data_IF_033756647505
#
_entry.id   IF_033756647505
#
_cell.length_a   1.000
_cell.length_b   1.000
_cell.length_c   1.000
_cell.angle_alpha   90.00
_cell.angle_beta   90.00
_cell.angle_gamma   90.00
#
_symmetry.space_group_name_H-M   'P 1'
#
loop_
_entity.id
_entity.type
_entity.pdbx_description
1 polymer ?
#
# COMPACT_ATOMS: atom_id res chain seq x y z
N UNK A 1 -16.07 12.07 -1.58
CA UNK A 1 -16.14 12.38 -3.20
C UNK A 1 -16.57 13.84 -3.34
N UNK A 2 -15.62 14.70 -4.21
CA UNK A 2 -15.95 15.80 -4.40
C UNK A 2 -15.64 16.06 -5.82
N UNK A 3 -16.37 16.82 -6.27
CA UNK A 3 -16.68 17.06 -7.88
C UNK A 3 -15.06 17.68 -9.14
N UNK A 4 -14.93 17.60 -9.95
CA UNK A 4 -13.21 17.75 -10.47
C UNK A 4 -13.51 18.98 -10.81
N UNK A 5 -14.40 19.90 -10.80
CA UNK A 5 -14.59 21.81 -11.29
C UNK A 5 -13.78 22.41 -9.92
N UNK A 6 -13.76 22.04 -8.89
CA UNK A 6 -13.12 22.78 -8.16
C UNK A 6 -11.33 22.49 -8.23
N UNK A 7 -11.04 22.06 -9.19
CA UNK A 7 -8.92 21.82 -9.52
C UNK A 7 -8.52 22.64 -10.21
N UNK A 8 -9.13 23.54 -10.39
CA UNK A 8 -8.48 24.92 -11.75
C UNK A 8 -7.44 25.76 -10.71
N UNK A 9 -6.05 25.56 -11.57
CA UNK A 9 -4.67 26.24 -11.72
C UNK A 9 -4.69 26.98 -10.55
N UNK A 10 -3.64 27.75 -10.31
CA UNK A 10 -3.16 29.07 -9.85
C UNK A 10 -1.23 28.86 -9.17
N UNK A 11 -0.49 29.61 -10.24
CA UNK A 11 1.10 29.91 -10.55
C UNK A 11 1.49 30.39 -8.87
N UNK A 12 2.60 29.58 -8.98
CA UNK A 12 3.94 30.19 -8.83
C UNK A 12 4.44 30.99 -6.98
N UNK A 13 5.16 30.57 -6.41
CA UNK A 13 5.80 30.88 -5.83
C UNK A 13 6.50 30.88 -3.96
N UNK A 14 7.12 30.29 -4.02
CA UNK A 14 7.97 29.92 -1.82
C UNK A 14 7.92 28.97 -1.46
N UNK A 15 9.02 28.66 -1.20
CA UNK A 15 9.68 27.33 0.24
C UNK A 15 8.88 26.37 0.78
N UNK A 16 9.48 25.27 0.44
CA UNK A 16 8.90 24.12 1.34
C UNK A 16 8.58 23.89 2.85
N UNK A 17 8.30 23.38 3.26
CA UNK A 17 7.26 23.53 4.51
C UNK A 17 7.27 21.94 5.52
N UNK A 18 8.10 21.71 5.77
CA UNK A 18 7.73 20.05 6.56
C UNK A 18 6.41 20.93 7.58
N UNK A 19 5.42 20.04 6.92
CA UNK A 19 4.23 19.96 7.99
C UNK A 19 4.11 18.85 8.88
N UNK A 20 4.30 19.24 10.56
CA UNK A 20 4.01 18.41 11.59
C UNK A 20 2.57 18.43 11.95
N UNK A 21 1.52 17.51 11.98
CA UNK A 21 0.18 17.62 12.12
C UNK A 21 -0.12 16.67 13.42
N UNK A 22 -0.53 17.24 14.27
CA UNK A 22 -1.03 16.20 15.85
C UNK A 22 -2.78 15.59 15.31
N UNK A 23 -2.58 14.72 16.22
CA UNK A 23 -4.14 13.93 16.16
C UNK A 23 -5.41 14.69 16.12
N UNK A 24 -5.44 15.41 16.15
CA UNK A 24 -7.30 15.90 15.88
C UNK A 24 -7.02 16.42 13.94
N UNK A 25 -6.68 15.43 13.47
CA UNK A 25 -6.20 16.11 11.84
C UNK A 25 -6.88 14.41 10.98
N UNK A 26 -7.77 14.18 10.60
CA UNK A 26 -8.13 12.76 9.60
C UNK A 26 -7.07 13.39 8.48
N UNK A 27 -6.54 12.10 8.62
CA UNK A 27 -5.42 12.58 6.90
C UNK A 27 -6.26 11.08 6.09
N UNK A 28 -5.25 11.72 4.81
CA UNK A 28 -5.97 11.09 3.70
C UNK A 28 -5.09 10.24 3.10
N UNK A 29 -5.52 8.67 3.82
CA UNK A 29 -4.39 7.59 3.36
C UNK A 29 -4.77 7.57 1.69
N UNK A 30 -5.77 7.61 1.22
CA UNK A 30 -5.86 7.33 -0.39
C UNK A 30 -6.67 8.24 -0.91
N UNK A 31 -6.04 9.11 -2.18
CA UNK A 31 -7.01 9.81 -3.06
C UNK A 31 -6.75 9.16 -4.43
N UNK A 32 -8.40 9.15 -5.01
CA UNK A 32 -8.07 8.64 -6.26
C UNK A 32 -9.15 9.60 -6.90
N UNK A 33 -9.44 9.43 -8.06
CA UNK A 33 -10.37 10.36 -9.23
C UNK A 33 -11.21 9.30 -9.81
N UNK A 34 -12.51 9.08 -9.62
CA UNK A 34 -13.28 8.26 -10.35
C UNK A 34 -14.57 9.02 -10.51
N UNK A 35 -15.39 8.48 -11.82
CA UNK A 35 -16.64 9.16 -11.32
C UNK A 35 -17.81 8.04 -10.98
N UNK A 36 -18.90 9.19 -10.79
CA UNK A 36 -20.08 8.89 -9.84
C UNK A 36 -20.66 7.42 -9.66
N UNK A 37 -20.59 7.37 -11.79
CA UNK A 37 -21.55 6.04 -11.62
C UNK A 37 -20.11 4.60 -11.74
N UNK A 38 -19.16 5.53 -11.29
CA UNK A 38 -17.75 4.30 -11.59
C UNK A 38 -18.33 3.18 -10.40
N UNK A 39 -17.73 2.12 -10.07
CA UNK A 39 -17.78 0.98 -9.57
C UNK A 39 -16.11 0.81 -8.51
N UNK A 40 -16.67 1.36 -6.89
CA UNK A 40 -15.38 1.03 -6.06
C UNK A 40 -15.80 -0.67 -5.47
N UNK A 41 -14.59 -1.46 -5.57
CA UNK A 41 -14.19 -1.97 -4.75
C UNK A 41 -13.15 -2.27 -3.81
N UNK A 42 -13.98 -2.39 -2.36
CA UNK A 42 -13.84 -2.35 -1.08
C UNK A 42 -12.92 -3.57 -1.22
N UNK A 43 -11.58 -4.04 -0.45
CA UNK A 43 -10.93 -5.14 0.18
C UNK A 43 -10.74 -5.10 1.22
N UNK A 44 -11.33 -5.84 2.28
CA UNK A 44 -10.92 -6.29 3.46
C UNK A 44 -9.82 -6.55 4.16
N UNK A 45 -9.46 -6.42 5.29
CA UNK A 45 -8.18 -7.48 6.05
C UNK A 45 -8.94 -8.88 6.24
N UNK A 46 -10.06 -9.24 6.03
CA UNK A 46 -10.98 -10.48 6.40
C UNK A 46 -11.14 -10.92 4.83
N UNK A 47 -10.18 -10.22 4.23
CA UNK A 47 -10.32 -11.13 2.52
C UNK A 47 -11.66 -10.52 1.92
N UNK A 48 -12.74 -10.33 2.30
CA UNK A 48 -13.70 -10.25 1.33
C UNK A 48 -13.59 -8.91 0.32
N UNK A 49 -14.29 -8.48 -0.32
CA UNK A 49 -14.47 -7.20 -1.47
C UNK A 49 -16.02 -7.26 -1.28
N UNK A 50 -16.58 -5.56 -1.02
CA UNK A 50 -17.76 -5.23 -1.13
C UNK A 50 -17.36 -4.62 -2.31
N UNK A 51 -18.80 -3.88 -3.74
CA UNK A 51 -18.65 -3.05 -4.42
C UNK A 51 -19.75 -1.94 -4.22
N UNK A 52 -19.11 -1.14 -4.31
CA UNK A 52 -20.43 0.30 -4.27
C UNK A 52 -20.36 1.10 -5.54
N UNK A 53 -21.06 1.86 -5.60
CA UNK A 53 -21.21 3.17 -6.51
C UNK A 53 -20.62 4.31 -6.12
N UNK A 54 -19.51 4.88 -6.72
CA UNK A 54 -19.64 6.30 -6.62
C UNK A 54 -20.23 7.58 -5.61
N UNK A 55 -21.74 7.23 -6.31
CA UNK A 55 -22.54 8.07 -5.77
C UNK A 55 -23.85 7.65 -4.33
N UNK A 56 -23.35 6.08 -4.35
CA UNK A 56 -23.31 5.77 -2.40
C UNK A 56 -22.77 6.57 -1.61
N UNK A 57 -21.62 7.39 -1.71
CA UNK A 57 -20.88 7.24 -0.72
C UNK A 57 -21.10 8.96 -0.91
N UNK A 58 -21.50 9.33 0.23
CA UNK A 58 -21.78 10.50 0.89
C UNK A 58 -21.08 11.99 -0.03
N UNK A 59 -21.29 13.29 -0.55
CA UNK A 59 -20.59 14.25 -1.15
C UNK A 59 -20.24 14.96 0.32
N UNK A 60 -19.18 15.52 0.70
CA UNK A 60 -18.92 16.15 1.46
C UNK A 60 -18.22 17.77 1.06
N UNK A 61 -17.95 18.45 1.97
CA UNK A 61 -17.41 19.58 1.14
C UNK A 61 -15.30 19.23 1.97
N UNK A 62 -14.61 19.66 1.43
CA UNK A 62 -13.75 19.48 1.16
C UNK A 62 -12.52 19.33 2.54
N UNK A 63 -13.05 20.15 3.16
CA UNK A 63 -12.72 20.35 5.02
C UNK A 63 -13.93 19.62 5.83
N UNK A 64 -14.51 18.97 5.22
CA UNK A 64 -15.83 17.70 6.06
C UNK A 64 -15.07 16.97 6.29
N UNK A 65 -15.15 15.80 7.54
CA UNK A 65 -14.52 14.98 7.65
C UNK A 65 -14.78 14.05 7.05
N UNK A 66 -16.15 13.82 6.35
CA UNK A 66 -16.70 12.50 5.21
C UNK A 66 -17.78 11.62 6.07
N UNK A 67 -17.69 10.30 5.66
CA UNK A 67 -18.75 9.63 6.66
C UNK A 67 -18.07 8.32 6.84
N UNK A 68 -18.24 8.09 7.93
CA UNK A 68 -17.40 6.45 8.81
C UNK A 68 -17.64 5.42 7.15
N UNK A 69 -16.98 4.74 7.06
CA UNK A 69 -16.92 4.03 6.32
C UNK A 69 -17.95 2.46 6.79
N UNK A 70 -18.03 2.29 7.80
CA UNK A 70 -18.82 1.45 8.58
C UNK A 70 -20.24 1.95 8.45
N UNK A 71 -20.65 3.20 7.67
CA UNK A 71 -22.23 3.27 7.78
C UNK A 71 -21.85 3.21 5.90
N UNK A 72 -21.16 3.17 5.06
CA UNK A 72 -21.42 2.78 3.75
C UNK A 72 -21.36 0.87 3.34
N UNK A 73 -20.34 0.61 4.04
CA UNK A 73 -20.34 -0.95 4.12
C UNK A 73 -20.55 -1.84 5.49
N UNK A 74 -21.43 -2.79 5.02
CA UNK A 74 -21.45 -4.01 5.95
C UNK A 74 -20.20 -4.99 6.65
N UNK A 75 -19.40 -4.22 6.97
CA UNK A 75 -18.21 -4.74 7.67
C UNK A 75 -18.61 -5.22 9.01
N UNK A 76 -17.75 -6.26 9.54
CA UNK A 76 -17.82 -7.00 10.86
C UNK A 76 -16.83 -6.04 11.80
N UNK A 77 -17.01 -6.89 13.20
CA UNK A 77 -16.32 -5.75 14.25
C UNK A 77 -14.37 -6.21 13.93
N UNK A 78 -13.76 -5.79 13.85
CA UNK A 78 -12.44 -5.80 13.60
C UNK A 78 -12.28 -5.76 11.94
N UNK A 79 -12.98 -6.05 11.37
CA UNK A 79 -12.76 -5.73 9.64
C UNK A 79 -12.58 -4.16 9.40
N UNK A 80 -11.49 -3.99 8.30
CA UNK A 80 -10.80 -2.74 8.21
C UNK A 80 -10.78 -2.86 6.50
N UNK A 81 -11.22 -1.69 6.29
CA UNK A 81 -10.66 -1.97 4.25
C UNK A 81 -9.35 -1.59 4.35
N UNK A 82 -8.77 -2.11 3.55
CA UNK A 82 -7.31 -2.42 3.42
C UNK A 82 -6.96 -2.47 1.99
N UNK A 83 -8.05 -2.57 0.81
CA UNK A 83 -7.43 -1.67 -0.87
C UNK A 83 -8.89 -1.17 -1.09
N UNK A 84 -8.72 -0.11 -2.37
CA UNK A 84 -9.90 0.28 -3.19
C UNK A 84 -9.14 0.37 -4.34
N UNK A 85 -10.35 -0.04 -5.24
CA UNK A 85 -10.07 -0.16 -6.55
C UNK A 85 -11.53 0.26 -7.30
N UNK A 86 -10.96 1.81 -7.84
CA UNK A 86 -12.18 1.98 -8.46
C UNK A 86 -11.98 1.37 -10.42
N UNK A 87 -13.43 0.72 -11.28
CA UNK A 87 -13.75 -0.13 -12.03
C UNK A 87 -14.91 0.92 -12.74
N UNK A 88 -14.80 1.19 -13.96
CA UNK A 88 -15.78 1.64 -14.75
C UNK A 88 -16.20 0.05 -15.44
N UNK A 89 -15.86 -1.06 -16.14
CA UNK A 89 -15.65 -1.99 -16.19
C UNK A 89 -15.18 -3.25 -15.72
N UNK A 90 -15.38 -4.36 -15.72
CA UNK A 90 -14.76 -5.41 -15.56
C UNK A 90 -13.45 -5.60 -16.36
N UNK A 91 -12.72 -5.38 -16.82
CA UNK A 91 -11.82 -5.70 -17.53
C UNK A 91 -11.57 -7.31 -17.49
N UNK A 92 -11.35 -8.00 -18.37
CA UNK A 92 -11.20 -9.31 -18.98
C UNK A 92 -9.51 -9.55 -18.85
N UNK A 93 -9.17 -8.76 -19.18
CA UNK A 93 -7.25 -9.12 -19.30
C UNK A 93 -6.62 -8.53 -18.57
N UNK A 94 -6.98 -7.98 -17.02
CA UNK A 94 -6.20 -7.99 -15.66
C UNK A 94 -6.45 -8.84 -14.66
N UNK A 95 -5.70 -8.55 -13.74
CA UNK A 95 -5.25 -9.68 -12.65
C UNK A 95 -5.66 -8.51 -10.88
N UNK A 96 -5.98 -9.69 -10.34
CA UNK A 96 -6.15 -9.05 -8.68
C UNK A 96 -5.10 -9.83 -8.48
N UNK A 97 -3.63 -9.27 -7.81
CA UNK A 97 -2.75 -9.65 -6.86
C UNK A 97 -2.72 -9.29 -5.32
N UNK A 98 -3.26 -10.77 -4.67
CA UNK A 98 -3.59 -10.79 -3.16
C UNK A 98 -2.39 -10.38 -2.42
N UNK A 99 -1.81 -10.39 -1.56
CA UNK A 99 -1.06 -10.80 -0.55
C UNK A 99 -1.25 -10.42 0.96
N UNK A 100 -1.38 -11.30 1.49
CA UNK A 100 -1.30 -11.67 2.99
C UNK A 100 -0.33 -11.49 4.18
N UNK A 101 -0.77 -11.26 5.40
CA UNK A 101 0.15 -10.95 6.42
C UNK A 101 1.22 -12.10 6.74
N UNK A 102 0.96 -13.46 6.23
CA UNK A 102 1.63 -14.69 6.54
C UNK A 102 2.35 -15.04 5.11
N UNK A 103 2.28 -14.00 4.11
CA UNK A 103 2.94 -14.24 2.84
C UNK A 103 2.34 -14.97 2.02
N UNK A 104 1.12 -15.53 1.94
CA UNK A 104 0.51 -16.06 0.63
C UNK A 104 0.20 -15.08 -0.08
N UNK A 105 -0.27 -15.50 -1.61
CA UNK A 105 -0.22 -14.67 -2.58
C UNK A 105 -1.34 -15.59 -2.99
N UNK A 106 -2.12 -14.50 -4.22
CA UNK A 106 -3.37 -15.21 -5.02
C UNK A 106 -3.30 -13.85 -6.19
N UNK A 107 -3.39 -14.37 -7.01
CA UNK A 107 -3.82 -14.09 -8.22
C UNK A 107 -5.25 -14.53 -8.95
N UNK A 108 -6.01 -13.52 -8.74
CA UNK A 108 -7.12 -13.67 -9.47
C UNK A 108 -7.74 -12.89 -11.07
N UNK A 109 -8.56 -13.27 -12.15
CA UNK A 109 -9.37 -12.58 -12.97
C UNK A 109 -9.79 -11.94 -12.47
N UNK A 110 -10.22 -10.47 -12.99
CA UNK A 110 -11.08 -9.47 -12.64
C UNK A 110 -12.31 -9.84 -12.86
N UNK A 111 -12.41 -10.89 -13.86
CA UNK A 111 -13.58 -11.50 -14.37
C UNK A 111 -14.80 -12.15 -13.36
N UNK A 112 -13.79 -12.73 -12.58
CA UNK A 112 -14.39 -13.34 -11.39
C UNK A 112 -15.47 -12.00 -10.06
N UNK A 113 -15.12 -11.47 -10.16
CA UNK A 113 -15.98 -10.33 -9.40
C UNK A 113 -16.87 -9.91 -10.12
N UNK A 114 -17.42 -9.80 -11.60
CA UNK A 114 -18.10 -9.69 -12.02
C UNK A 114 -19.90 -9.21 -11.57
N UNK A 115 -19.97 -10.47 -11.40
CA UNK A 115 -21.35 -11.04 -11.11
C UNK A 115 -21.70 -11.06 -9.77
N UNK A 116 -20.83 -10.14 -8.29
CA UNK A 116 -20.83 -9.47 -7.47
C UNK A 116 -22.39 -9.27 -7.20
N UNK A 117 -22.87 -9.24 -6.04
CA UNK A 117 -24.42 -8.86 -5.37
C UNK A 117 -23.18 -7.41 -4.41
N UNK A 118 -24.24 -6.82 -3.44
CA UNK A 118 -23.72 -5.43 -3.08
C UNK A 118 -23.72 -6.38 -1.77
N UNK A 119 -23.80 -7.02 -1.07
CA UNK A 119 -23.72 -8.26 0.31
C UNK A 119 -22.08 -8.38 0.40
N UNK A 120 -21.05 -7.99 -0.69
CA UNK A 120 -20.08 -8.44 -0.56
C UNK A 120 -19.40 -9.90 -0.20
N UNK A 121 -18.73 -10.75 -0.96
CA UNK A 121 -18.15 -11.67 -1.37
C UNK A 121 -16.35 -11.92 -0.91
N UNK A 122 -16.41 -13.21 -0.15
CA UNK A 122 -14.85 -13.69 -0.24
C UNK A 122 -14.08 -13.55 -1.25
N UNK A 123 -13.24 -12.85 -1.17
CA UNK A 123 -12.03 -12.91 -2.74
C UNK A 123 -10.62 -13.42 -1.97
N UNK A 124 -10.73 -13.54 -0.94
CA UNK A 124 -9.38 -15.02 -0.59
C UNK A 124 -10.17 -15.44 0.35
N UNK A 125 -9.49 -16.70 0.41
CA UNK A 125 -9.84 -17.74 1.69
C UNK A 125 -8.42 -17.50 2.72
N UNK A 126 -8.86 -17.49 3.75
CA UNK A 126 -7.93 -16.85 5.01
C UNK A 126 -7.61 -17.98 6.25
N UNK A 127 -6.72 -18.15 6.46
CA UNK A 127 -6.23 -19.09 7.70
C UNK A 127 -6.42 -18.43 8.85
N UNK A 128 -6.28 -18.95 9.57
CA UNK A 128 -6.74 -18.30 11.14
C UNK A 128 -5.63 -17.46 11.61
N UNK A 129 -5.95 -16.19 12.25
CA UNK A 129 -4.96 -15.05 12.13
C UNK A 129 -4.11 -14.46 11.21
N UNK A 130 -4.65 -14.82 9.84
CA UNK A 130 -3.61 -14.49 8.51
C UNK A 130 -4.70 -13.20 8.32
N UNK A 131 -4.43 -12.13 7.60
CA UNK A 131 -5.08 -10.88 7.16
C UNK A 131 -4.54 -10.80 5.90
N UNK A 132 -5.26 -9.83 4.99
CA UNK A 132 -5.37 -9.42 3.28
C UNK A 132 -5.05 -8.29 3.71
N UNK A 133 -3.26 -8.27 3.61
CA UNK A 133 -2.46 -6.79 3.45
C UNK A 133 -2.52 -5.73 2.49
N UNK A 134 -2.58 -6.55 1.09
CA UNK A 134 -2.19 -5.89 0.18
C UNK A 134 -3.14 -6.37 -1.41
N UNK A 135 -3.99 -4.94 -1.93
CA UNK A 135 -4.51 -5.76 -3.37
C UNK A 135 -3.84 -4.89 -4.31
N UNK A 136 -3.68 -5.41 -5.71
CA UNK A 136 -3.15 -5.23 -6.77
C UNK A 136 -3.49 -5.47 -7.83
N UNK A 137 -4.44 -4.55 -8.58
CA UNK A 137 -4.21 -4.18 -10.22
C UNK A 137 -3.33 -4.38 -10.78
N UNK A 138 -3.27 -5.57 -12.29
CA UNK A 138 -2.04 -5.74 -12.55
C UNK A 138 -2.66 -6.31 -14.20
N UNK A 139 -1.53 -6.68 -14.68
CA UNK A 139 -1.88 -6.61 -16.67
C UNK A 139 -1.44 -7.70 -16.75
N UNK A 140 -0.76 -8.70 -16.22
CA UNK A 140 -0.26 -10.24 -16.61
C UNK A 140 1.38 -10.19 -16.62
N UNK A 141 1.65 -8.71 -16.88
CA UNK A 141 3.59 -8.97 -16.68
C UNK A 141 4.24 -8.09 -15.60
N UNK A 142 3.36 -7.54 -14.43
CA UNK A 142 3.81 -7.22 -13.63
C UNK A 142 5.03 -7.95 -12.14
N UNK A 143 6.10 -7.31 -12.13
CA UNK A 143 6.69 -7.81 -10.68
C UNK A 143 6.21 -7.36 -9.67
N UNK A 144 6.04 -8.44 -8.88
CA UNK A 144 5.22 -8.49 -7.48
C UNK A 144 6.92 -8.39 -6.36
N UNK A 145 6.69 -7.09 -5.61
CA UNK A 145 7.78 -7.07 -4.59
C UNK A 145 6.47 -7.67 -2.78
N UNK A 146 7.43 -8.15 -2.06
CA UNK A 146 7.12 -8.49 -0.84
C UNK A 146 8.00 -8.28 0.17
N UNK A 147 7.67 -7.59 1.46
CA UNK A 147 9.35 -7.24 2.52
C UNK A 147 8.30 -7.59 3.57
N UNK A 148 9.06 -7.86 4.65
CA UNK A 148 8.93 -8.46 5.62
C UNK A 148 9.38 -7.75 7.28
N UNK A 149 9.25 -7.85 8.25
CA UNK A 149 9.23 -7.37 9.18
C UNK A 149 10.69 -7.68 10.02
N UNK A 150 11.27 -8.47 9.75
CA UNK A 150 12.82 -8.76 9.78
C UNK A 150 13.30 -7.92 8.83
N UNK A 151 12.99 -7.55 7.97
CA UNK A 151 14.01 -6.74 6.89
C UNK A 151 14.24 -7.80 5.96
N UNK A 152 13.45 -8.63 5.29
CA UNK A 152 13.63 -9.49 4.25
C UNK A 152 12.52 -9.24 3.38
N UNK A 153 13.03 -9.25 1.99
CA UNK A 153 11.94 -8.70 0.14
C UNK A 153 12.26 -9.88 -0.33
N UNK A 154 11.24 -10.10 -0.87
CA UNK A 154 11.15 -11.27 -2.26
C UNK A 154 10.53 -10.18 -3.43
N UNK A 155 11.02 -10.23 -4.60
CA UNK A 155 10.36 -9.67 -5.85
C UNK A 155 9.84 -11.07 -6.53
N UNK A 156 9.47 -11.48 -7.32
CA UNK A 156 8.89 -11.74 -8.59
C UNK A 156 8.01 -11.95 -9.53
N UNK A 157 7.90 -12.56 -10.57
CA UNK A 157 6.70 -12.13 -11.54
C UNK A 157 5.23 -12.31 -11.03
N UNK A 158 4.59 -12.08 -11.52
CA UNK A 158 3.01 -12.62 -10.84
C UNK A 158 2.40 -13.35 -11.95
N UNK A 159 3.06 -13.87 -12.95
CA UNK A 159 2.80 -15.18 -13.30
C UNK A 159 3.30 -16.31 -12.78
N UNK A 160 4.35 -16.19 -12.01
CA UNK A 160 4.97 -17.59 -11.37
C UNK A 160 3.66 -17.77 -10.32
N UNK A 161 2.19 -17.52 -10.47
CA UNK A 161 1.01 -17.59 -9.59
C UNK A 161 0.20 -17.79 -10.33
N UNK A 162 -0.49 -19.15 -10.73
CA UNK A 162 -1.26 -19.08 -11.64
C UNK A 162 -2.64 -18.36 -11.39
N UNK A 163 -3.56 -17.65 -12.10
CA UNK A 163 -4.80 -17.49 -11.70
C UNK A 163 -5.91 -18.69 -10.82
N UNK A 164 -6.65 -17.98 -10.21
CA UNK A 164 -7.53 -19.02 -8.89
C UNK A 164 -8.55 -18.12 -8.62
N UNK A 165 -9.80 -19.03 -8.69
CA UNK A 165 -11.05 -18.28 -8.69
C UNK A 165 -10.88 -17.66 -7.07
N UNK A 166 -12.13 -17.53 -6.88
CA UNK A 166 -12.31 -16.59 -5.47
C UNK A 166 -12.40 -17.22 -3.90
N UNK A 167 -12.36 -19.16 -4.22
CA UNK A 167 -12.89 -19.87 -2.96
C UNK A 167 -11.52 -20.34 -2.70
N UNK A 168 -10.07 -20.17 -3.66
CA UNK A 168 -8.73 -20.15 -3.21
C UNK A 168 -8.40 -19.61 -1.91
N UNK A 169 -7.64 -20.19 -1.19
CA UNK A 169 -6.11 -19.87 -0.63
C UNK A 169 -5.34 -18.68 -1.01
N UNK A 170 -4.47 -19.34 -2.12
CA UNK A 170 -3.68 -18.64 -2.82
C UNK A 170 -2.32 -19.61 -2.76
N UNK A 171 -1.28 -19.33 -2.93
CA UNK A 171 -0.17 -19.92 -2.65
C UNK A 171 1.21 -19.19 -2.11
N UNK A 172 2.12 -19.85 -1.80
CA UNK A 172 3.37 -19.20 -1.12
C UNK A 172 3.93 -17.89 -2.10
N UNK A 173 4.14 -16.93 -1.14
CA UNK A 173 4.41 -15.64 -2.04
C UNK A 173 5.67 -15.61 -1.57
N UNK A 174 5.96 -15.42 -0.24
CA UNK A 174 7.47 -15.68 0.30
C UNK A 174 7.67 -16.49 1.61
N UNK A 175 8.39 -17.12 2.04
CA UNK A 175 8.71 -17.71 3.14
C UNK A 175 9.41 -17.21 4.18
N UNK A 176 8.13 -16.91 5.40
CA UNK A 176 8.66 -16.67 6.79
C UNK A 176 9.57 -17.05 7.57
N UNK A 177 10.00 -16.73 8.40
CA UNK A 177 10.53 -17.06 9.38
C UNK A 177 9.62 -17.41 10.85
N UNK A 178 9.85 -17.89 11.41
CA UNK A 178 9.66 -17.75 12.99
C UNK A 178 8.94 -16.27 13.09
N UNK A 179 8.17 -15.88 14.03
CA UNK A 179 7.50 -14.70 14.64
C UNK A 179 7.83 -13.65 13.06
N UNK A 180 7.94 -13.81 12.27
CA UNK A 180 8.12 -12.90 10.84
C UNK A 180 6.40 -12.44 10.63
N UNK A 181 6.41 -11.50 9.71
CA UNK A 181 4.94 -11.34 9.26
C UNK A 181 5.52 -10.11 7.73
N UNK A 182 4.76 -10.23 6.69
CA UNK A 182 4.60 -9.18 5.55
C UNK A 182 3.82 -7.90 6.35
N UNK A 183 5.11 -6.81 5.90
CA UNK A 183 4.67 -5.45 6.13
C UNK A 183 3.98 -4.70 4.96
N UNK A 184 4.18 -5.13 4.20
CA UNK A 184 3.74 -4.80 2.89
C UNK A 184 4.02 -5.17 1.37
N UNK A 185 3.57 -5.05 0.54
CA UNK A 185 3.72 -5.56 -1.06
C UNK A 185 2.51 -4.87 -1.98
N UNK A 186 3.86 -4.17 -3.51
CA UNK A 186 3.37 -3.48 -3.85
C UNK A 186 3.65 -4.25 -5.69
N UNK A 187 3.42 -3.43 -6.54
CA UNK A 187 3.79 -3.48 -7.93
C UNK A 187 5.23 -2.77 -7.97
N UNK A 188 6.06 -3.62 -8.40
CA UNK A 188 7.17 -3.10 -8.87
C UNK A 188 6.76 -1.59 -10.32
N UNK A 189 7.88 -0.08 -9.87
CA UNK A 189 7.35 0.44 -11.18
C UNK A 189 9.14 0.80 -11.95
N UNK A 190 9.20 0.81 -13.30
CA UNK A 190 10.24 0.96 -14.06
C UNK A 190 10.83 2.26 -13.44
N UNK A 191 12.04 2.60 -12.71
CA UNK A 191 12.81 3.14 -12.54
C UNK A 191 12.34 3.23 -11.05
N UNK A 192 11.48 3.09 -10.59
CA UNK A 192 11.49 2.76 -9.10
C UNK A 192 11.82 2.58 -7.97
N UNK A 193 12.18 3.25 -6.81
CA UNK A 193 12.35 2.47 -5.96
C UNK A 193 11.71 2.31 -4.57
N UNK A 194 11.65 1.03 -3.38
CA UNK A 194 11.77 0.52 -2.48
C UNK A 194 12.01 1.67 -1.21
N UNK A 195 10.77 2.47 -0.74
CA UNK A 195 10.96 2.65 0.46
C UNK A 195 10.42 2.13 1.71
N UNK A 196 11.26 1.73 2.18
CA UNK A 196 11.64 1.07 3.32
C UNK A 196 11.40 1.51 4.73
N UNK A 197 10.75 2.08 5.86
CA UNK A 197 10.25 2.43 6.99
C UNK A 197 10.48 1.59 8.09
N UNK A 198 11.54 1.80 9.09
CA UNK A 198 11.26 1.13 10.73
C UNK A 198 10.79 1.61 11.57
N UNK A 199 10.47 0.72 12.24
CA UNK A 199 9.79 1.06 13.58
C UNK A 199 10.48 2.22 14.62
N UNK A 200 11.77 2.90 14.43
CA UNK A 200 12.52 3.50 15.29
C UNK A 200 12.83 4.83 14.20
N UNK A 201 12.08 4.94 13.19
CA UNK A 201 11.76 6.04 12.27
C UNK A 201 13.04 6.78 11.12
N UNK A 202 13.99 5.28 10.97
CA UNK A 202 14.92 5.55 10.22
C UNK A 202 14.13 4.79 8.56
N UNK A 203 14.69 5.01 7.11
CA UNK A 203 14.31 4.64 6.41
C UNK A 203 15.05 5.24 5.29
N UNK A 204 15.34 4.71 4.36
CA UNK A 204 15.59 4.58 2.95
C UNK A 204 14.69 4.26 1.52
N UNK A 205 15.00 4.84 0.12
CA UNK A 205 15.17 4.08 -0.90
C UNK A 205 16.25 2.97 -1.52
N UNK A 206 15.55 2.07 -1.80
CA UNK A 206 16.49 1.04 -2.79
C UNK A 206 16.14 0.98 -4.07
N UNK A 207 16.60 0.84 -4.92
CA UNK A 207 16.12 0.75 -5.96
C UNK A 207 15.65 -0.68 -6.58
N UNK A 208 14.76 -0.61 -7.34
CA UNK A 208 14.02 -2.35 -7.63
C UNK A 208 15.03 -3.07 -8.04
N UNK A 209 15.80 -2.84 -9.21
CA UNK A 209 17.00 -3.58 -9.92
C UNK A 209 17.37 -4.30 -9.04
N UNK A 210 18.35 -3.87 -7.24
CA UNK A 210 18.69 -4.34 -5.88
C UNK A 210 17.72 -5.46 -5.75
N UNK A 211 16.60 -5.57 -6.26
CA UNK A 211 15.74 -7.19 -5.67
C UNK A 211 15.53 -7.77 -6.31
N UNK A 212 15.76 -8.16 -7.98
CA UNK A 212 15.92 -8.46 -8.87
C UNK A 212 17.40 -9.55 -9.03
N UNK A 213 17.71 -10.96 -8.63
CA UNK A 213 18.69 -11.81 -9.25
C UNK A 213 19.41 -11.56 -10.57
N UNK A 214 20.51 -11.28 -9.87
CA UNK A 214 21.70 -10.91 -10.62
C UNK A 214 21.23 -9.38 -11.74
N UNK A 215 20.32 -8.02 -11.04
CA UNK A 215 20.18 -7.58 -11.66
C UNK A 215 18.91 -7.24 -12.92
N UNK A 216 18.74 -8.43 -13.08
CA UNK A 216 17.97 -8.35 -14.43
C UNK A 216 16.84 -9.41 -14.04
N UNK A 217 16.53 -10.47 -13.58
CA UNK A 217 15.48 -11.52 -13.40
C UNK A 217 14.91 -11.26 -12.46
N UNK A 218 13.52 -11.52 -11.93
CA UNK A 218 13.21 -12.18 -10.75
C UNK A 218 13.20 -13.02 -9.83
N UNK A 219 13.58 -12.86 -8.55
CA UNK A 219 13.21 -14.17 -7.69
C UNK A 219 12.20 -15.11 -8.11
N UNK A 220 12.01 -16.28 -8.29
CA UNK A 220 11.52 -17.37 -7.93
C UNK A 220 10.61 -17.27 -6.67
N UNK A 221 9.15 -17.39 -6.96
CA UNK A 221 8.17 -17.30 -5.23
C UNK A 221 8.54 -18.14 -4.45
N UNK A 222 8.25 -17.74 -3.21
CA UNK A 222 8.33 -18.74 -2.23
C UNK A 222 9.34 -19.16 -1.80
N UNK A 223 10.84 -18.46 -1.74
CA UNK A 223 11.52 -18.19 -0.88
C UNK A 223 11.75 -17.44 0.27
N UNK A 224 12.97 -17.36 0.71
CA UNK A 224 12.97 -16.67 1.78
C UNK A 224 13.36 -14.82 1.49
N UNK A 225 13.20 -15.06 0.56
CA UNK A 225 13.66 -13.16 -0.19
C UNK A 225 15.25 -13.31 0.19
N UNK A 226 15.77 -11.82 -0.40
CA UNK A 226 17.06 -11.49 -0.20
C UNK A 226 17.43 -10.59 1.27
N UNK A 227 17.67 -9.36 1.95
CA UNK A 227 17.88 -9.01 2.51
C UNK A 227 17.45 -7.45 2.00
N UNK A 228 16.40 -7.00 3.00
CA UNK A 228 16.04 -5.67 1.97
C UNK A 228 16.46 -4.30 2.93
N UNK A 229 16.79 -4.76 4.41
CA UNK A 229 17.36 -3.60 5.09
C UNK A 229 18.50 -4.40 6.49
N UNK A 230 19.01 -3.26 6.52
CA UNK A 230 20.38 -3.66 8.20
C UNK A 230 19.28 -3.51 9.42
N UNK A 231 18.56 -4.40 9.68
CA UNK A 231 17.47 -4.63 11.06
C UNK A 231 18.61 -4.19 11.54
N UNK A 232 18.67 -3.34 12.96
CA UNK A 232 19.41 -3.34 14.48
C UNK A 232 18.52 -2.44 15.79
N UNK A 233 19.46 -2.55 16.73
CA UNK A 233 18.29 -1.86 17.85
C UNK A 233 18.04 -0.62 17.69
N UNK A 234 19.07 0.03 16.98
CA UNK A 234 19.27 1.49 16.51
C UNK A 234 17.89 1.99 15.38
N UNK A 235 17.21 0.92 14.80
CA UNK A 235 16.87 1.17 13.36
C UNK A 235 15.11 0.65 14.30
N UNK A 236 15.34 -0.83 15.04
CA UNK A 236 14.57 -1.24 15.09
C UNK A 236 13.92 -2.35 13.71
N UNK A 237 12.78 -2.97 13.99
CA UNK A 237 12.62 -3.81 12.93
C UNK A 237 11.60 -3.01 11.75
N UNK A 238 11.04 -3.65 10.50
CA UNK A 238 10.70 -3.00 9.55
C UNK A 238 9.26 -2.48 9.80
N UNK A 239 8.28 -1.35 9.94
CA UNK A 239 7.62 -1.20 10.19
C UNK A 239 6.55 -1.40 8.45
N UNK A 240 6.65 -0.37 7.61
CA UNK A 240 6.31 -0.63 6.44
C UNK A 240 7.32 -0.57 5.00
N UNK A 241 6.80 -0.46 3.60
CA UNK A 241 7.12 -0.45 2.69
C UNK A 241 6.03 0.04 1.50
N UNK A 242 6.96 1.32 1.04
CA UNK A 242 6.23 1.68 -0.36
C UNK A 242 7.06 1.31 -1.66
N UNK A 243 6.48 1.38 -2.98
CA UNK A 243 7.11 1.63 -3.89
C UNK A 243 6.80 3.16 -4.31
N UNK A 244 7.89 3.89 -4.49
CA UNK A 244 7.81 5.32 -4.75
C UNK A 244 8.98 5.74 -6.05
N UNK A 245 8.01 6.79 -6.44
CA UNK A 245 9.23 7.55 -7.50
C UNK A 245 9.52 8.64 -7.11
N UNK A 246 10.39 9.58 -7.55
CA UNK A 246 10.27 11.58 -7.46
C UNK A 246 8.95 12.31 -7.84
N UNK A 247 8.01 11.30 -8.15
CA UNK A 247 6.89 11.95 -8.07
C UNK A 247 5.69 11.93 -6.93
N UNK A 248 6.42 11.35 -5.99
CA UNK A 248 5.45 11.00 -5.00
C UNK A 248 5.65 11.42 -3.74
N UNK A 249 4.65 11.51 -3.00
CA UNK A 249 5.14 12.16 -1.70
C UNK A 249 4.76 11.06 -0.98
N UNK A 250 5.53 11.10 0.46
CA UNK A 250 5.40 9.95 1.42
C UNK A 250 4.70 10.57 2.88
N UNK A 251 3.69 9.93 3.55
CA UNK A 251 3.03 10.23 4.80
C UNK A 251 4.04 8.96 5.92
N UNK A 252 4.59 9.70 6.83
CA UNK A 252 4.93 8.70 7.84
C UNK A 252 4.03 9.22 9.00
N UNK A 253 3.80 8.52 9.61
CA UNK A 253 2.46 7.71 11.07
C UNK A 253 3.57 7.33 12.45
N UNK A 254 3.41 7.94 13.43
CA UNK A 254 3.53 7.47 14.44
C UNK A 254 2.75 7.03 15.37
N UNK A 255 3.06 5.96 16.62
CA UNK A 255 1.36 5.50 17.40
C UNK A 255 1.31 6.88 18.07
N UNK A 256 1.79 7.74 18.29
CA UNK A 256 0.87 9.14 19.29
C UNK A 256 0.71 9.84 18.18
N UNK A 257 0.31 9.24 17.02
CA UNK A 257 -0.49 10.14 16.05
C UNK A 257 0.64 11.44 15.57
N UNK A 258 1.42 11.47 15.55
CA UNK A 258 2.49 12.69 14.31
C UNK A 258 2.62 12.38 13.38
N UNK A 259 2.44 13.13 12.36
CA UNK A 259 2.30 12.65 10.85
C UNK A 259 3.52 13.69 10.31
N UNK A 260 3.87 13.09 9.47
CA UNK A 260 5.26 13.57 8.83
C UNK A 260 5.04 13.71 7.11
N UNK A 261 4.72 14.51 6.45
CA UNK A 261 4.59 14.87 4.73
C UNK A 261 5.84 15.01 4.09
N UNK A 262 6.65 14.14 3.48
CA UNK A 262 8.08 14.36 2.70
C UNK A 262 7.44 14.21 0.98
N UNK A 263 8.70 14.66 0.31
CA UNK A 263 8.76 14.10 -0.86
C UNK A 263 9.65 12.77 -0.75
N UNK A 264 9.44 11.89 -1.17
CA UNK A 264 10.06 10.76 -1.72
C UNK A 264 11.41 11.14 -2.33
N UNK A 265 11.81 12.04 -2.95
CA UNK A 265 12.81 12.41 -4.09
C UNK A 265 13.70 12.99 -3.14
N UNK A 266 13.63 13.36 -1.90
CA UNK A 266 14.15 14.34 -0.53
C UNK A 266 15.25 12.60 0.49
N UNK A 267 14.48 11.68 0.40
CA UNK A 267 14.81 10.39 0.97
C UNK A 267 16.06 9.91 0.01
N UNK A 268 16.80 9.35 0.99
CA UNK A 268 18.63 9.15 0.42
C UNK A 268 18.14 7.85 0.04
N UNK A 269 18.77 7.66 -1.34
CA UNK A 269 19.34 6.12 -1.93
C UNK A 269 20.06 5.52 -1.75
N UNK A 270 19.56 4.01 -0.99
CA UNK A 270 21.20 3.33 -0.60
C UNK A 270 20.76 2.21 -0.68
N UNK A 271 21.97 0.76 -0.93
CA UNK A 271 21.96 -0.32 -1.15
C UNK A 271 20.91 -1.35 -0.44
N UNK A 272 20.79 -2.37 -0.41
CA UNK A 272 19.50 -3.09 0.23
C UNK A 272 20.33 -3.47 1.97
N UNK A 273 21.61 -3.79 2.05
CA UNK A 273 22.37 -4.16 3.30
C UNK A 273 22.89 -3.05 4.00
N UNK A 274 22.16 -1.70 4.23
CA UNK A 274 22.40 -0.65 4.83
C UNK A 274 21.25 -0.47 5.88
N UNK A 275 21.53 0.68 7.05
CA UNK A 275 20.81 0.91 8.21
C UNK A 275 19.90 2.18 7.41
N UNK A 276 20.21 3.00 6.60
CA UNK A 276 19.51 3.90 6.09
C UNK A 276 19.66 5.44 6.99
N UNK A 277 18.93 6.19 6.65
CA UNK A 277 19.34 7.95 7.56
C UNK A 277 17.69 7.90 8.65
N UNK A 278 17.96 8.64 9.18
CA UNK A 278 16.84 9.34 9.90
C UNK A 278 15.95 9.87 9.00
N UNK A 279 14.43 9.58 8.96
CA UNK A 279 13.21 9.85 8.62
C UNK A 279 12.28 10.66 9.33
N UNK A 280 12.31 10.20 10.89
CA UNK A 280 11.39 10.74 11.82
C UNK A 280 12.37 10.89 12.90
N UNK A 281 12.31 11.62 13.80
CA UNK A 281 12.63 11.56 14.81
C UNK A 281 11.08 11.21 15.82
N UNK A 282 11.44 10.73 16.95
CA UNK A 282 10.71 9.62 17.50
C UNK A 282 11.05 9.91 19.20
N UNK A 283 9.64 9.90 19.82
CA UNK A 283 10.26 10.34 21.42
C UNK A 283 10.60 8.65 21.69
N UNK A 284 10.95 8.46 23.13
CA UNK A 284 11.01 7.00 23.84
C UNK A 284 9.82 6.06 23.97
N UNK A 285 9.73 5.34 23.45
CA UNK A 285 8.45 4.56 23.42
C UNK A 285 7.25 4.59 22.26
N UNK A 286 7.70 5.77 21.45
CA UNK A 286 7.39 5.87 20.16
C UNK A 286 7.54 5.65 18.93
N UNK A 287 6.67 4.51 18.06
CA UNK A 287 7.17 4.47 16.94
C UNK A 287 6.50 4.36 15.68
N UNK A 288 6.74 4.39 14.65
CA UNK A 288 6.23 4.22 13.55
C UNK A 288 5.46 2.93 12.93
N UNK A 289 4.12 3.37 13.02
CA UNK A 289 3.10 2.50 12.63
C UNK A 289 2.65 2.35 11.22
N UNK A 290 2.68 3.47 10.66
CA UNK A 290 2.00 3.29 8.92
C UNK A 290 3.04 4.25 8.10
N UNK A 291 3.02 3.96 6.69
CA UNK A 291 3.78 4.61 5.59
C UNK A 291 2.53 4.70 4.80
N UNK A 292 2.12 5.68 4.14
CA UNK A 292 1.26 5.93 2.77
C UNK A 292 1.70 6.68 1.69
N UNK A 293 1.65 6.37 0.47
CA UNK A 293 2.25 7.38 -0.47
C UNK A 293 1.22 7.79 -1.48
N UNK A 294 1.62 9.29 -1.38
CA UNK A 294 0.18 10.28 -1.75
C UNK A 294 0.98 10.66 -3.42
N UNK A 295 0.36 11.72 -4.14
CA UNK A 295 0.70 11.94 -4.83
C UNK A 295 1.46 13.39 -4.79
N UNK A 296 2.38 13.85 -5.33
CA UNK A 296 3.76 14.85 -4.92
C UNK A 296 2.43 16.16 -4.81
N UNK A 297 2.83 17.09 -3.16
CA UNK A 297 2.27 18.26 -3.31
C UNK A 297 2.80 19.21 -4.31
N UNK A 298 2.01 19.62 -5.71
CA UNK A 298 2.40 20.69 -6.04
C UNK A 298 2.24 22.03 -5.15
N UNK A 299 3.72 22.73 -5.29
CA UNK A 299 3.61 24.10 -4.63
C UNK A 299 2.03 25.12 -5.04
N UNK A 300 1.55 24.83 -5.43
CA UNK A 300 -0.13 25.32 -5.29
C UNK A 300 -1.12 24.48 -4.39
N UNK A 301 -0.59 23.46 -4.31
CA UNK A 301 -1.74 22.74 -2.86
C UNK A 301 -1.09 23.37 -1.24
N UNK A 302 0.01 24.14 -1.21
CA UNK A 302 0.47 24.11 0.24
C UNK A 302 0.20 25.05 0.76
N UNK A 303 -0.29 26.64 -0.12
CA UNK A 303 -0.88 27.88 0.38
C UNK A 303 -2.45 27.53 0.42
#
# INVERSE_FOLDING_TARGET
FFTGSTYKNQRRGGKGIFAMATREEDYVETIFTASTHDNILFFTNFGRVYRKKGYIIPEAGRTAKGTNIINILPIEQGEQVNAMIHIREFPQDKYLVMVTKTGTVKRMSFSELRNMKNVGIRAIKLDDGDELISVRETDGNQNIIIATHDGMAICFKETDVRPMGRAAAGVRGILLREGDFCVGAARCREGGCLLTVTENGYGKKTPINEYLRSGEEPQKRGGIGIKNYQVTEKTGKVAAVKVVDDNDDVLIISSDGVIIRMAAADINIYGRATQGVRVMRLDEGIKVISLARTEKETEEEAE
#
